data_IF_515613311931
#
_entry.id   IF_515613311931
#
_cell.length_a   1.000
_cell.length_b   1.000
_cell.length_c   1.000
_cell.angle_alpha   90.00
_cell.angle_beta   90.00
_cell.angle_gamma   90.00
#
_symmetry.space_group_name_H-M   'P 1'
#
loop_
_entity.id
_entity.type
_entity.pdbx_description
1 polymer ?
#
# COMPACT_ATOMS: atom_id res chain seq x y z
N UNK A 1 -17.69 -0.17 -3.93
CA UNK A 1 -17.22 -1.78 -4.88
C UNK A 1 -15.93 -0.73 -5.54
N UNK A 2 -14.92 -1.40 -6.37
CA UNK A 2 -14.24 -1.27 -6.63
C UNK A 2 -14.03 -0.27 -8.04
N UNK A 3 -15.04 -0.39 -8.93
CA UNK A 3 -15.36 0.34 -9.98
C UNK A 3 -15.41 1.83 -9.66
N UNK A 4 -16.00 1.85 -8.60
CA UNK A 4 -16.80 3.34 -8.03
C UNK A 4 -15.07 4.24 -7.60
N UNK A 5 -14.48 3.47 -6.72
CA UNK A 5 -12.74 3.62 -6.95
C UNK A 5 -12.21 4.35 -7.69
N UNK A 6 -12.29 3.43 -8.90
CA UNK A 6 -11.17 3.98 -9.79
C UNK A 6 -12.05 5.22 -10.83
N UNK A 7 -13.42 5.03 -10.46
CA UNK A 7 -13.93 6.89 -11.24
C UNK A 7 -13.90 8.09 -10.37
N UNK A 8 -13.23 7.62 -9.21
CA UNK A 8 -13.01 8.98 -8.03
C UNK A 8 -11.75 9.40 -7.50
N UNK A 9 -10.42 7.97 -8.58
CA UNK A 9 -9.07 8.84 -8.05
C UNK A 9 -8.75 9.57 -8.59
N UNK A 10 -9.26 10.21 -9.91
CA UNK A 10 -8.72 11.40 -10.58
C UNK A 10 -9.22 12.78 -9.56
N UNK A 11 -10.65 12.88 -8.88
CA UNK A 11 -10.77 14.04 -7.88
C UNK A 11 -10.36 13.71 -6.99
N UNK A 12 -10.19 12.38 -6.19
CA UNK A 12 -10.13 11.98 -4.44
C UNK A 12 -8.77 11.92 -4.34
N UNK A 13 -7.57 11.88 -5.46
CA UNK A 13 -6.58 11.38 -5.07
C UNK A 13 -5.38 11.64 -6.77
N UNK A 14 -5.71 12.97 -6.93
CA UNK A 14 -5.10 13.86 -7.89
C UNK A 14 -3.94 13.98 -7.92
N UNK A 15 -3.06 12.57 -9.40
CA UNK A 15 -1.76 12.79 -9.38
C UNK A 15 -1.12 12.08 -8.24
N UNK A 16 -1.84 11.19 -7.77
CA UNK A 16 -0.92 10.20 -6.47
C UNK A 16 -1.00 8.77 -7.15
N UNK A 17 -1.41 8.24 -8.32
CA UNK A 17 -1.57 7.48 -8.74
C UNK A 17 -1.05 7.26 -9.99
N UNK A 18 0.19 6.58 -10.49
CA UNK A 18 0.35 6.05 -11.65
C UNK A 18 -0.27 5.44 -12.56
N UNK A 19 -0.41 6.03 -13.72
CA UNK A 19 -1.53 4.60 -14.81
C UNK A 19 -0.39 3.96 -15.35
N UNK A 20 0.65 3.96 -15.30
CA UNK A 20 1.17 3.02 -16.07
C UNK A 20 1.71 1.64 -14.78
N UNK A 21 1.58 1.83 -13.60
CA UNK A 21 2.34 1.29 -12.99
C UNK A 21 0.84 0.23 -12.47
N UNK A 22 0.75 -1.02 -12.65
CA UNK A 22 -0.58 -1.69 -11.78
C UNK A 22 -0.68 -1.45 -10.05
N UNK A 23 -1.68 -0.81 -9.53
CA UNK A 23 -2.07 -0.40 -8.02
C UNK A 23 -3.04 -0.69 -7.70
N UNK A 24 -2.86 -1.25 -6.76
CA UNK A 24 -3.16 -1.78 -5.33
C UNK A 24 -4.08 -0.72 -4.33
N UNK A 25 -5.57 -0.18 -4.51
CA UNK A 25 -5.69 0.87 -4.22
C UNK A 25 -6.75 0.49 -2.39
N UNK A 26 -6.91 0.34 -1.39
CA UNK A 26 -7.76 0.79 -0.33
C UNK A 26 -7.94 1.92 0.48
N UNK A 27 -9.06 1.93 0.68
CA UNK A 27 -9.30 2.62 1.81
C UNK A 27 -8.67 2.32 2.95
N UNK A 28 -8.26 2.84 3.89
CA UNK A 28 -7.46 3.14 4.97
C UNK A 28 -7.57 4.72 5.89
N UNK A 29 -8.89 4.19 6.75
CA UNK A 29 -9.04 5.23 7.14
C UNK A 29 -8.53 5.22 8.99
N UNK A 30 -6.95 6.02 8.70
CA UNK A 30 -6.87 5.81 10.53
C UNK A 30 -6.45 7.50 10.31
N UNK A 31 -5.78 7.84 11.59
CA UNK A 31 -5.65 9.03 11.97
C UNK A 31 -3.85 9.46 11.51
N UNK A 32 -4.53 10.41 9.92
CA UNK A 32 -3.06 10.66 9.18
C UNK A 32 -3.45 9.91 8.03
N UNK A 33 -4.10 9.13 7.50
CA UNK A 33 -4.32 8.39 6.61
C UNK A 33 -5.48 8.27 5.61
N UNK A 34 -6.05 8.07 4.58
CA UNK A 34 -7.07 7.84 4.12
C UNK A 34 -7.20 6.88 2.76
N UNK A 35 -6.22 6.62 2.56
CA UNK A 35 -5.82 5.50 1.63
C UNK A 35 -4.16 4.32 1.74
N UNK A 36 -4.16 3.17 1.40
CA UNK A 36 -3.47 2.23 1.11
C UNK A 36 -3.20 2.30 -0.31
N UNK A 37 -1.81 2.77 -1.21
CA UNK A 37 -1.58 2.20 -2.36
C UNK A 37 -0.60 1.09 -2.30
N UNK A 38 -0.60 -0.03 -3.02
CA UNK A 38 0.34 -1.02 -3.53
C UNK A 38 0.99 -1.24 -5.01
N UNK A 39 1.99 -0.07 -5.23
CA UNK A 39 2.31 -0.29 -6.30
C UNK A 39 3.15 -1.18 -6.33
N UNK A 40 3.03 -2.16 -7.99
CA UNK A 40 3.66 -3.06 -8.61
C UNK A 40 5.11 -2.90 -8.37
N UNK A 41 5.95 -3.76 -7.73
CA UNK A 41 7.49 -3.13 -8.11
C UNK A 41 7.98 -4.24 -8.85
N UNK A 42 8.20 -5.70 -8.17
CA UNK A 42 8.99 -6.99 -9.01
C UNK A 42 8.47 -8.08 -8.55
N UNK A 43 7.95 -9.10 -9.62
CA UNK A 43 7.11 -9.94 -9.34
C UNK A 43 6.24 -10.33 -8.03
N UNK A 44 5.79 -10.34 -7.28
CA UNK A 44 5.24 -10.49 -6.00
C UNK A 44 5.06 -9.43 -5.93
N UNK A 45 5.95 -8.36 -5.37
CA UNK A 45 6.44 -7.48 -4.50
C UNK A 45 5.90 -6.11 -4.99
N UNK A 46 5.46 -5.32 -4.22
CA UNK A 46 4.68 -3.93 -4.15
C UNK A 46 5.13 -2.90 -3.36
N UNK A 47 5.72 -2.15 -3.58
CA UNK A 47 5.58 -0.83 -2.64
C UNK A 47 4.57 -0.21 -2.26
N UNK A 48 4.82 0.08 -0.56
CA UNK A 48 3.40 0.19 -0.03
C UNK A 48 3.49 2.04 0.22
N UNK A 49 2.62 2.70 0.31
CA UNK A 49 2.24 4.07 0.34
C UNK A 49 1.11 4.28 1.21
N UNK A 50 1.49 5.06 2.18
CA UNK A 50 0.39 5.68 2.69
C UNK A 50 -0.19 7.10 1.96
N UNK A 51 -1.69 7.17 1.71
CA UNK A 51 -1.71 8.87 0.69
C UNK A 51 -2.96 8.99 2.16
N UNK A 52 -2.86 11.25 2.26
CA UNK A 52 -3.69 11.63 2.79
C UNK A 52 -4.06 12.14 1.53
N UNK A 53 -5.51 12.25 1.93
CA UNK A 53 -6.06 13.02 0.66
C UNK A 53 -7.34 14.10 1.23
N UNK A 54 -7.49 15.50 0.54
CA UNK A 54 -7.61 16.03 1.28
C UNK A 54 -8.77 16.92 0.04
N UNK A 55 -10.27 17.27 0.35
CA UNK A 55 -10.94 17.62 -0.67
C UNK A 55 -10.83 19.20 -0.49
N UNK A 56 -10.58 19.25 -1.74
CA UNK A 56 -10.56 21.69 -1.48
C UNK A 56 -11.54 21.82 -0.77
N UNK A 57 -11.55 23.19 -0.10
CA UNK A 57 -12.76 23.85 0.55
C UNK A 57 -13.22 24.92 -0.73
N UNK A 58 -12.42 25.69 -1.25
CA UNK A 58 -12.23 26.30 -2.08
C UNK A 58 -11.36 26.50 -3.39
N UNK A 59 -12.14 27.28 -4.69
CA UNK A 59 -10.57 28.19 -5.71
C UNK A 59 -9.58 28.29 -5.09
N UNK A 60 -9.42 28.54 -3.93
CA UNK A 60 -8.05 28.85 -3.33
C UNK A 60 -7.58 28.01 -2.89
N UNK A 61 -7.93 27.26 -2.50
CA UNK A 61 -7.37 25.31 -1.77
C UNK A 61 -7.79 24.80 -2.43
N UNK A 62 -7.34 24.08 -3.70
CA UNK A 62 -7.64 22.91 -4.20
C UNK A 62 -7.60 21.45 -3.97
N UNK A 63 -8.23 20.28 -4.46
CA UNK A 63 -8.30 19.15 -4.11
C UNK A 63 -6.20 18.98 -3.83
N UNK A 64 -5.65 18.08 -2.85
CA UNK A 64 -4.40 17.71 -2.81
C UNK A 64 -4.47 16.11 -1.70
N UNK A 65 -3.28 15.53 -2.45
CA UNK A 65 -2.42 14.44 -1.55
C UNK A 65 -1.31 14.53 -1.05
N UNK A 66 -1.01 14.32 0.20
CA UNK A 66 0.43 14.24 0.78
C UNK A 66 0.28 12.15 0.36
N UNK A 67 1.59 11.87 0.17
CA UNK A 67 1.97 10.53 -0.28
C UNK A 67 2.89 10.22 0.94
N UNK A 68 2.63 9.65 1.96
CA UNK A 68 4.03 9.07 2.86
C UNK A 68 4.38 7.68 1.51
N UNK A 69 5.62 7.22 1.58
CA UNK A 69 6.06 6.59 1.29
C UNK A 69 7.25 5.94 1.91
N UNK A 70 7.53 5.23 2.60
CA UNK A 70 9.18 3.95 3.15
C UNK A 70 9.36 3.20 2.04
N UNK A 71 10.22 3.64 1.59
CA UNK A 71 10.96 2.78 0.78
C UNK A 71 11.50 0.92 0.90
N UNK A 72 11.26 1.21 3.06
CA UNK A 72 11.84 -0.07 3.54
C UNK A 72 10.10 -1.18 3.77
N UNK A 73 9.33 -0.39 3.39
CA UNK A 73 8.21 -0.83 3.75
C UNK A 73 7.14 -1.56 2.42
N UNK A 74 7.27 -2.49 1.90
CA UNK A 74 6.74 -3.49 0.86
C UNK A 74 5.59 -4.51 1.46
N UNK A 75 4.98 -4.47 0.39
CA UNK A 75 3.92 -5.79 0.66
C UNK A 75 3.99 -7.18 -0.21
N UNK A 76 4.05 -8.27 0.22
CA UNK A 76 4.74 -9.56 -0.69
C UNK A 76 3.11 -10.48 -0.58
N UNK A 77 2.92 -10.74 -2.05
CA UNK A 77 1.85 -11.83 -2.21
C UNK A 77 2.28 -13.17 -2.47
N UNK A 78 1.91 -13.51 -1.81
CA UNK A 78 2.03 -15.09 -2.20
C UNK A 78 0.66 -16.39 -2.34
N UNK A 79 0.81 -17.75 -2.94
CA UNK A 79 0.07 -18.43 -3.11
C UNK A 79 0.89 -19.88 -3.33
N UNK A 80 -0.27 -20.69 -2.34
CA UNK A 80 0.08 -21.84 -2.27
C UNK A 80 -1.16 -22.73 -2.45
N UNK A 81 -1.09 -23.78 -3.34
CA UNK A 81 -2.97 -24.66 -4.03
C UNK A 81 -3.60 -23.64 -4.16
N UNK A 82 -4.82 -23.38 -3.20
CA UNK A 82 -5.93 -22.82 -3.47
C UNK A 82 -5.49 -21.24 -1.73
N UNK A 83 -4.62 -21.27 -1.57
CA UNK A 83 -4.39 -20.42 -0.66
C UNK A 83 -4.05 -18.97 -0.84
N UNK A 84 -4.45 -18.04 -0.33
CA UNK A 84 -3.53 -16.47 -0.98
C UNK A 84 -3.20 -16.10 0.40
N UNK A 85 -1.81 -15.23 0.30
CA UNK A 85 -1.63 -14.55 2.18
C UNK A 85 -1.04 -12.95 1.32
N UNK A 86 -1.20 -12.13 1.76
CA UNK A 86 -0.21 -10.82 1.99
C UNK A 86 0.46 -10.71 3.07
N UNK A 87 1.90 -10.38 3.40
CA UNK A 87 2.66 -10.08 3.65
C UNK A 87 3.20 -8.69 3.70
N UNK A 88 2.96 -7.83 4.91
CA UNK A 88 3.45 -6.75 4.96
C UNK A 88 5.30 -6.70 5.39
N UNK A 89 5.95 -5.61 4.89
CA UNK A 89 7.75 -5.66 5.71
C UNK A 89 7.89 -4.36 5.74
N UNK A 90 8.57 -4.11 7.13
CA UNK A 90 9.09 -2.92 7.22
C UNK A 90 8.59 -1.70 7.89
N UNK A 91 8.63 -0.58 8.65
CA UNK A 91 8.31 0.40 8.98
C UNK A 91 7.68 -0.02 10.29
N UNK A 92 6.18 0.52 10.57
CA UNK A 92 5.02 0.21 11.90
C UNK A 92 4.44 -1.13 11.68
N UNK A 93 4.42 -1.56 10.63
CA UNK A 93 3.65 -2.79 9.96
C UNK A 93 4.81 -3.44 10.23
N UNK A 94 6.22 -3.53 10.64
CA UNK A 94 7.51 -4.93 10.77
C UNK A 94 7.22 -5.18 12.21
N UNK A 95 7.59 -6.05 12.54
CA UNK A 95 7.38 -6.40 13.99
C UNK A 95 8.28 -5.85 14.62
N UNK A 96 8.79 -4.45 15.01
CA UNK A 96 8.89 -3.69 15.70
C UNK A 96 11.04 -3.82 15.16
N UNK A 97 11.36 -2.55 16.46
CA UNK A 97 12.71 -2.27 16.30
C UNK A 97 13.15 -3.56 17.43
N UNK A 98 14.28 -4.38 17.21
CA UNK A 98 14.75 -5.74 17.16
C UNK A 98 14.32 -7.30 17.18
N UNK A 99 13.11 -7.22 16.61
CA UNK A 99 12.16 -8.35 15.84
C UNK A 99 13.42 -8.85 14.37
N UNK A 100 13.84 -10.12 14.49
CA UNK A 100 14.56 -10.24 13.21
C UNK A 100 13.68 -10.03 12.01
N UNK A 101 14.06 -9.44 11.32
CA UNK A 101 13.65 -9.37 10.02
C UNK A 101 13.16 -10.69 9.24
N UNK A 102 11.95 -11.09 8.81
CA UNK A 102 11.47 -12.18 7.85
C UNK A 102 12.40 -12.84 7.37
N UNK A 103 13.03 -14.30 7.74
CA UNK A 103 14.28 -15.08 7.56
C UNK A 103 13.12 -16.49 6.78
N UNK A 104 13.76 -16.39 5.58
CA UNK A 104 13.44 -17.91 4.45
C UNK A 104 13.50 -17.38 3.09
N UNK A 105 13.91 -18.41 2.44
CA UNK A 105 13.37 -18.45 0.84
C UNK A 105 12.37 -18.08 0.10
N UNK A 106 10.87 -19.05 1.19
CA UNK A 106 9.87 -18.93 0.16
C UNK A 106 8.79 -17.35 1.25
N UNK A 107 7.97 -17.00 1.25
CA UNK A 107 7.07 -16.48 1.31
C UNK A 107 6.35 -17.11 3.14
N UNK A 108 6.36 -18.49 2.55
CA UNK A 108 5.76 -18.92 3.89
C UNK A 108 6.57 -19.09 5.07
N UNK A 109 8.08 -19.10 4.92
CA UNK A 109 9.32 -19.25 5.80
C UNK A 109 9.20 -18.39 6.36
N UNK A 110 9.40 -16.71 5.68
CA UNK A 110 9.75 -15.47 5.68
C UNK A 110 8.10 -15.13 6.78
N UNK A 111 7.08 -15.47 6.54
CA UNK A 111 6.11 -15.45 7.73
C UNK A 111 5.94 -16.32 9.17
N UNK A 112 7.06 -17.18 9.14
CA UNK A 112 7.01 -17.97 10.80
C UNK A 112 6.51 -18.97 10.72
N UNK A 113 5.97 -19.61 9.43
CA UNK A 113 5.28 -20.44 9.68
C UNK A 113 6.57 -22.03 9.00
N UNK A 114 6.62 -23.36 9.42
CA UNK A 114 6.78 -23.98 9.37
C UNK A 114 6.33 -25.08 8.33
#
# INVERSE_FOLDING_TARGET
>A
ACARLVEEIPTTLPGAIDPNVPTLLAKYAVVGLTHIALAHFDGNVFNVSGLNSRTGDSADKPPWVATESNPALVAEFASDGDTFGVGMRGGIWGPGEGVKSPQGQTVRERAGEN
#
